data_IF_870986754424
#
_entry.id   IF_870986754424
#
_cell.length_a   1.000
_cell.length_b   1.000
_cell.length_c   1.000
_cell.angle_alpha   90.00
_cell.angle_beta   90.00
_cell.angle_gamma   90.00
#
_symmetry.space_group_name_H-M   'P 1'
#
loop_
_entity.id
_entity.type
_entity.pdbx_description
1 polymer ?
#
# COMPACT_ATOMS: atom_id res chain seq x y z
N UNK A 1 -4.60 9.71 12.82
CA UNK A 1 -3.70 10.40 11.70
C UNK A 1 -4.34 11.53 11.19
N UNK A 2 -3.23 12.72 10.73
CA UNK A 2 -3.91 13.63 10.13
C UNK A 2 -4.63 12.81 8.63
N UNK A 3 -5.44 13.17 8.15
CA UNK A 3 -6.10 12.34 6.67
C UNK A 3 -4.65 12.27 5.96
N UNK A 4 -3.95 13.32 5.54
CA UNK A 4 -2.95 13.13 4.64
C UNK A 4 -1.80 11.70 4.46
N UNK A 5 -1.91 11.48 5.88
CA UNK A 5 -0.93 10.05 6.33
C UNK A 5 -1.49 9.29 5.94
N UNK A 6 -2.58 8.82 6.20
CA UNK A 6 -3.46 7.34 5.38
C UNK A 6 -3.23 7.41 4.14
N UNK A 7 -3.78 8.65 3.39
CA UNK A 7 -3.87 8.81 1.72
C UNK A 7 -2.55 8.17 0.97
N UNK A 8 -1.34 8.98 1.80
CA UNK A 8 0.46 8.70 0.87
C UNK A 8 0.54 6.74 1.56
N UNK A 9 -0.43 5.87 2.83
CA UNK A 9 0.81 5.11 3.05
C UNK A 9 -0.65 3.96 1.83
N UNK A 10 -1.66 4.80 1.77
CA UNK A 10 -2.68 3.84 1.13
C UNK A 10 -1.81 3.71 -0.76
N UNK A 11 -1.87 4.69 -1.23
CA UNK A 11 -0.87 5.12 -2.33
C UNK A 11 0.73 4.72 -2.99
N UNK A 12 1.28 4.45 -1.83
CA UNK A 12 2.45 4.07 -1.77
C UNK A 12 2.16 2.44 -1.84
N UNK A 13 1.16 1.66 -0.75
CA UNK A 13 0.46 0.12 -0.90
C UNK A 13 0.71 0.10 -2.73
N UNK A 14 -0.81 0.67 -2.97
CA UNK A 14 -0.38 0.55 -4.26
C UNK A 14 -0.38 0.89 -5.16
N UNK A 15 1.02 1.96 -5.31
CA UNK A 15 2.09 1.81 -6.30
C UNK A 15 3.12 0.70 -6.27
N UNK A 16 3.50 0.00 -5.08
CA UNK A 16 4.46 -0.80 -4.48
C UNK A 16 3.92 -2.17 -5.43
N UNK A 17 2.66 -2.32 -4.93
CA UNK A 17 2.39 -4.00 -5.40
C UNK A 17 1.87 -3.40 -7.11
N UNK A 18 1.30 -2.42 -7.66
CA UNK A 18 1.07 -2.30 -9.24
C UNK A 18 2.33 -2.53 -9.97
N UNK A 19 3.99 -1.93 -9.24
CA UNK A 19 5.13 -1.85 -9.71
C UNK A 19 5.82 -3.33 -9.33
N UNK A 20 5.58 -3.82 -8.93
CA UNK A 20 5.88 -5.02 -8.81
C UNK A 20 5.68 -6.15 -9.84
N UNK A 21 4.23 -6.05 -9.85
CA UNK A 21 3.22 -6.79 -11.37
C UNK A 21 3.90 -6.41 -12.39
N UNK A 22 3.99 -5.06 -12.78
CA UNK A 22 4.24 -4.28 -14.25
C UNK A 22 6.22 -4.89 -14.46
N UNK A 23 7.26 -5.29 -12.95
CA UNK A 23 8.20 -6.02 -13.40
C UNK A 23 8.25 -7.06 -13.39
N UNK A 24 7.40 -7.97 -12.75
CA UNK A 24 7.31 -9.22 -13.07
C UNK A 24 6.72 -9.43 -14.48
N UNK A 25 5.87 -9.00 -14.83
CA UNK A 25 5.08 -9.41 -16.10
C UNK A 25 6.16 -9.23 -16.99
N UNK A 26 6.80 -7.66 -17.09
CA UNK A 26 7.97 -8.04 -17.90
C UNK A 26 9.59 -8.43 -18.47
N UNK A 27 9.21 -8.80 -17.10
CA UNK A 27 10.36 -10.18 -16.01
C UNK A 27 9.87 -11.48 -16.99
N UNK A 28 9.16 -11.66 -17.46
CA UNK A 28 8.65 -12.34 -18.05
C UNK A 28 8.49 -12.56 -19.52
N UNK A 29 8.98 -11.25 -20.07
CA UNK A 29 8.73 -11.05 -21.45
C UNK A 29 7.43 -10.70 -21.95
N UNK A 30 6.46 -10.51 -21.09
CA UNK A 30 5.25 -9.97 -21.45
C UNK A 30 5.36 -8.24 -22.04
N UNK A 31 5.52 -7.74 -22.71
CA UNK A 31 5.62 -6.76 -23.40
C UNK A 31 4.40 -6.18 -23.77
N UNK A 32 3.33 -6.29 -23.23
CA UNK A 32 1.88 -5.52 -24.01
C UNK A 32 1.35 -4.86 -22.68
N UNK A 33 0.45 -3.40 -23.67
CA UNK A 33 0.22 -2.41 -22.14
C UNK A 33 -0.62 -3.13 -21.35
N UNK A 34 -1.36 -4.32 -21.60
CA UNK A 34 -2.50 -4.80 -20.68
C UNK A 34 -1.54 -5.36 -19.21
N UNK A 35 -0.37 -5.59 -19.20
CA UNK A 35 0.03 -5.73 -17.79
C UNK A 35 0.52 -4.53 -17.37
N UNK A 36 0.00 -3.56 -17.68
CA UNK A 36 0.17 -2.35 -16.99
C UNK A 36 -0.92 -1.62 -16.27
N UNK A 37 -2.32 -2.66 -16.75
CA UNK A 37 -3.80 -2.10 -16.43
C UNK A 37 -3.79 -3.51 -15.37
N UNK A 38 -3.30 -4.66 -15.69
CA UNK A 38 -3.63 -5.61 -14.60
C UNK A 38 -2.90 -5.23 -13.72
N UNK A 39 -1.69 -4.40 -13.85
CA UNK A 39 -1.07 -3.98 -12.90
C UNK A 39 -1.46 -3.09 -11.81
N UNK A 40 -2.39 -2.28 -12.46
CA UNK A 40 -2.64 -1.10 -11.51
C UNK A 40 -4.35 -1.51 -11.05
N UNK A 41 -4.55 -3.13 -11.54
CA UNK A 41 -6.47 -3.12 -11.10
C UNK A 41 -5.65 -4.39 -10.08
N UNK A 42 -4.60 -4.91 -10.04
CA UNK A 42 -3.80 -5.99 -9.06
C UNK A 42 -3.49 -5.04 -8.01
N UNK A 43 -2.75 -4.12 -8.25
CA UNK A 43 -2.49 -3.16 -7.06
C UNK A 43 -3.34 -2.26 -6.16
N UNK A 44 -4.74 -2.05 -6.79
CA UNK A 44 -5.57 -1.42 -6.37
C UNK A 44 -6.59 -2.61 -5.50
N UNK A 45 -6.71 -3.82 -5.69
CA UNK A 45 -7.44 -5.18 -5.45
C UNK A 45 -6.73 -5.54 -4.35
N UNK A 46 -5.34 -5.57 -4.16
CA UNK A 46 -4.17 -5.67 -2.97
C UNK A 46 -3.54 -5.08 -2.30
N UNK A 47 -3.09 -4.07 -2.67
CA UNK A 47 -2.41 -2.85 -2.05
C UNK A 47 -3.32 -2.02 -1.46
N UNK A 48 -5.08 -1.65 -1.63
CA UNK A 48 -5.62 -1.18 -0.35
C UNK A 48 -5.99 -2.24 0.77
N UNK A 49 -6.84 -3.19 0.37
CA UNK A 49 -6.82 -3.79 1.47
C UNK A 49 -5.38 -3.87 2.66
N UNK A 50 -4.48 -4.07 1.92
CA UNK A 50 -3.17 -3.94 2.49
C UNK A 50 -2.46 -3.16 2.90
N UNK A 51 -3.25 -2.04 2.99
CA UNK A 51 -2.39 -0.30 3.62
C UNK A 51 -3.36 -0.35 5.03
N UNK A 52 -4.73 -1.08 4.44
CA UNK A 52 -6.02 -1.03 5.70
C UNK A 52 -5.36 -1.92 6.91
N UNK A 53 -4.95 -3.28 6.07
CA UNK A 53 -4.20 -4.63 7.45
C UNK A 53 -3.04 -3.95 8.14
N UNK A 54 -2.00 -2.96 6.69
CA UNK A 54 -1.27 -2.85 8.01
C UNK A 54 -1.79 -1.22 8.76
N UNK A 55 -2.42 -0.37 8.35
CA UNK A 55 -3.02 0.60 9.63
C UNK A 55 -3.44 -0.14 10.43
N UNK A 56 -4.75 -1.28 10.54
CA UNK A 56 -5.49 -1.85 11.89
C UNK A 56 -4.09 -2.24 12.51
N UNK A 57 -3.01 -2.68 12.28
CA UNK A 57 -1.76 -3.17 13.09
C UNK A 57 -1.13 -2.07 13.94
N UNK A 58 -0.79 -1.03 12.85
CA UNK A 58 -0.51 0.09 14.06
C UNK A 58 -1.34 1.14 14.66
N UNK A 59 -2.20 1.12 14.87
CA UNK A 59 -3.92 1.64 15.60
C UNK A 59 -3.72 1.27 16.76
N UNK A 60 -3.46 -0.39 17.36
CA UNK A 60 -3.09 -0.18 18.17
C UNK A 60 -2.10 0.00 19.40
N UNK A 61 -0.89 0.25 18.57
CA UNK A 61 0.35 0.17 19.03
C UNK A 61 0.46 2.04 19.34
N UNK A 62 -0.14 2.63 18.35
CA UNK A 62 0.31 4.34 18.76
C UNK A 62 0.09 4.32 20.65
N UNK A 63 -1.01 4.06 20.92
CA UNK A 63 -2.05 3.90 22.18
C UNK A 63 -0.94 3.72 23.14
N UNK A 64 -0.46 2.79 23.00
CA UNK A 64 0.67 2.15 24.40
C UNK A 64 2.05 3.23 24.44
N UNK A 65 2.21 3.60 22.70
CA UNK A 65 4.18 4.29 23.11
C UNK A 65 3.79 5.86 23.42
N UNK A 66 3.25 6.50 22.91
CA UNK A 66 1.97 7.70 23.65
C UNK A 66 1.93 7.83 25.00
N UNK A 67 2.86 7.11 25.83
CA UNK A 67 2.63 7.26 27.44
C UNK A 67 3.40 8.71 27.83
N UNK A 68 2.32 9.65 27.00
CA UNK A 68 2.99 10.89 27.62
C UNK A 68 2.31 11.50 29.35
N UNK A 69 3.56 11.54 29.91
CA UNK A 69 3.48 12.00 31.17
C UNK A 69 2.27 13.30 31.20
N UNK A 70 1.47 13.68 31.39
CA UNK A 70 0.97 14.47 31.70
C UNK A 70 2.18 15.80 32.62
N UNK A 71 2.15 16.61 31.65
CA UNK A 71 2.64 17.98 31.93
C UNK A 71 2.03 18.97 31.19
#
# INVERSE_FOLDING_TARGET
MPAPLRSLLIALWVACIGGAVVIGGLSMGYYNWQIFVIGAIAGLVIGVPAALATWARLRPNRARETGLPRL
#
